data_IF_868021585476
#
_entry.id   IF_868021585476
#
_cell.length_a   1.000
_cell.length_b   1.000
_cell.length_c   1.000
_cell.angle_alpha   90.00
_cell.angle_beta   90.00
_cell.angle_gamma   90.00
#
_symmetry.space_group_name_H-M   'P 1'
#
loop_
_entity.id
_entity.type
_entity.pdbx_description
1 polymer ?
#
# COMPACT_ATOMS: atom_id res chain seq x y z
N UNK A 1 -8.79 47.12 9.04
CA UNK A 1 -8.51 45.98 10.09
C UNK A 1 -8.48 44.22 9.64
N UNK A 2 -6.59 44.19 9.24
CA UNK A 2 -6.50 42.59 8.38
C UNK A 2 -5.99 41.71 9.37
N UNK A 3 -7.12 41.25 9.82
CA UNK A 3 -6.58 40.01 10.50
C UNK A 3 -5.67 38.95 9.75
N UNK A 4 -4.40 39.12 9.28
CA UNK A 4 -3.73 38.01 8.92
C UNK A 4 -3.34 36.44 10.24
N UNK A 5 -4.48 35.09 9.52
CA UNK A 5 -4.16 34.34 10.59
C UNK A 5 -2.63 33.81 9.83
N UNK A 6 -2.06 33.31 11.01
CA UNK A 6 -0.26 32.60 10.97
C UNK A 6 -0.69 31.22 10.74
N UNK A 7 -0.39 31.41 9.19
CA UNK A 7 -0.33 29.87 8.46
C UNK A 7 1.04 29.43 8.97
N UNK A 8 1.18 28.41 10.37
CA UNK A 8 2.44 27.90 10.50
C UNK A 8 3.66 27.28 9.73
N UNK A 9 4.36 27.94 9.84
CA UNK A 9 5.71 27.62 9.22
C UNK A 9 5.74 25.72 8.57
N UNK A 10 5.39 25.26 9.67
CA UNK A 10 5.23 23.68 9.50
C UNK A 10 4.66 22.97 8.54
N UNK A 11 3.30 23.96 7.84
CA UNK A 11 3.32 23.06 6.70
C UNK A 11 3.51 23.45 5.20
N UNK A 12 4.55 23.95 5.40
CA UNK A 12 5.61 24.66 3.79
C UNK A 12 6.51 23.53 3.56
N UNK A 13 7.24 22.64 4.87
CA UNK A 13 8.01 21.69 4.51
C UNK A 13 7.64 20.19 3.92
N UNK A 14 6.21 19.85 4.31
CA UNK A 14 5.79 18.62 3.90
C UNK A 14 5.26 19.09 2.07
N UNK A 15 4.81 20.05 1.66
CA UNK A 15 4.49 20.53 0.36
C UNK A 15 5.51 20.32 -0.51
N UNK A 16 7.07 20.72 -0.07
CA UNK A 16 8.14 20.30 -1.25
C UNK A 16 8.56 18.78 -1.29
N UNK A 17 8.38 18.08 0.24
CA UNK A 17 8.82 16.83 -0.08
C UNK A 17 7.37 15.88 -0.67
N UNK A 18 6.24 15.80 -0.44
CA UNK A 18 4.70 15.65 -1.15
C UNK A 18 4.53 15.83 -2.84
N UNK A 19 5.33 16.63 -3.57
CA UNK A 19 5.81 16.97 -4.52
C UNK A 19 6.99 16.28 -5.05
N UNK A 20 8.10 15.86 -4.73
CA UNK A 20 8.90 15.17 -4.94
C UNK A 20 8.53 13.58 -4.66
N UNK A 21 7.73 13.00 -3.82
CA UNK A 21 7.63 11.75 -4.27
C UNK A 21 6.80 11.15 -4.64
N UNK A 22 5.32 12.41 -5.57
CA UNK A 22 4.46 12.01 -6.11
C UNK A 22 4.73 12.44 -7.84
N UNK A 23 6.15 13.11 -8.09
CA UNK A 23 6.77 12.68 -9.00
C UNK A 23 8.27 11.30 -9.11
N UNK A 24 8.47 11.17 -7.90
CA UNK A 24 8.98 9.91 -8.02
C UNK A 24 8.13 8.44 -8.15
N UNK A 25 6.92 8.56 -7.52
CA UNK A 25 6.02 7.53 -7.57
C UNK A 25 5.39 7.61 -9.62
N UNK A 26 5.35 8.81 -10.00
CA UNK A 26 5.02 8.64 -11.21
C UNK A 26 6.28 8.14 -12.01
N UNK A 27 7.12 8.71 -11.80
CA UNK A 27 8.30 7.66 -12.58
C UNK A 27 8.78 6.48 -12.23
N UNK A 28 8.64 5.82 -11.04
CA UNK A 28 8.22 4.47 -11.30
C UNK A 28 7.27 3.80 -12.12
N UNK A 29 5.87 4.32 -11.40
CA UNK A 29 4.58 3.83 -12.10
C UNK A 29 4.85 3.72 -13.63
N UNK A 30 5.33 4.70 -14.27
CA UNK A 30 5.35 5.24 -16.03
C UNK A 30 6.59 4.10 -16.47
N UNK A 31 7.60 3.76 -15.79
CA UNK A 31 8.92 2.99 -16.10
C UNK A 31 8.23 1.53 -15.78
N UNK A 32 7.31 1.21 -15.05
CA UNK A 32 6.74 -0.32 -14.22
C UNK A 32 5.85 -0.38 -15.50
N UNK A 33 4.96 0.24 -16.03
CA UNK A 33 4.03 -0.21 -17.00
C UNK A 33 3.72 0.18 -18.29
N UNK A 34 5.87 0.54 -18.71
CA UNK A 34 6.35 0.82 -20.07
C UNK A 34 5.70 -0.98 -20.91
N UNK A 35 5.93 -0.98 -21.69
CA UNK A 35 5.65 -2.46 -22.85
C UNK A 35 6.82 -2.82 -22.59
N UNK A 36 7.08 -4.08 -22.22
CA UNK A 36 8.72 -4.64 -22.46
C UNK A 36 8.91 -5.67 -21.05
N UNK A 37 9.87 -6.03 -20.67
CA UNK A 37 10.16 -6.95 -20.07
C UNK A 37 9.67 -6.70 -18.06
N UNK A 38 9.95 -5.34 -18.11
CA UNK A 38 9.34 -4.66 -16.89
C UNK A 38 7.56 -5.10 -16.60
N UNK A 39 6.50 -5.07 -17.42
CA UNK A 39 5.39 -5.44 -17.63
C UNK A 39 4.95 -6.67 -17.49
N UNK A 40 6.17 -7.56 -18.41
CA UNK A 40 6.00 -9.04 -18.46
C UNK A 40 5.94 -9.63 -16.82
N UNK A 41 7.77 -8.84 -15.89
CA UNK A 41 7.61 -9.19 -14.80
C UNK A 41 6.49 -9.08 -13.75
N UNK A 42 6.01 -7.69 -14.10
CA UNK A 42 4.80 -7.24 -13.34
C UNK A 42 4.07 -8.41 -13.44
N UNK A 43 3.06 -8.34 -14.51
CA UNK A 43 2.02 -9.78 -15.06
C UNK A 43 2.33 -10.87 -14.16
N UNK A 44 3.97 -11.32 -14.55
CA UNK A 44 4.32 -12.86 -13.74
C UNK A 44 4.55 -12.47 -12.54
N UNK A 45 4.39 -11.71 -11.80
CA UNK A 45 4.41 -11.73 -10.19
C UNK A 45 2.76 -11.50 -10.01
N UNK A 46 2.17 -11.05 -10.85
CA UNK A 46 0.36 -10.84 -10.21
C UNK A 46 -0.24 -12.59 -10.41
N UNK A 47 0.37 -12.55 -11.37
CA UNK A 47 -0.49 -14.17 -11.95
C UNK A 47 0.13 -15.14 -10.85
N UNK A 48 1.13 -15.56 -10.52
CA UNK A 48 1.96 -15.70 -9.39
C UNK A 48 1.10 -15.48 -8.03
N UNK A 49 0.46 -14.92 -7.75
CA UNK A 49 0.22 -14.28 -6.51
C UNK A 49 -1.73 -14.91 -6.81
N UNK A 50 -1.94 -14.58 -7.46
CA UNK A 50 -3.33 -15.35 -7.96
C UNK A 50 -3.77 -16.74 -7.83
N UNK A 51 -2.04 -17.43 -8.82
CA UNK A 51 -2.35 -18.78 -9.13
C UNK A 51 -1.52 -19.38 -6.66
N UNK A 52 -1.14 -18.99 -6.67
CA UNK A 52 -0.89 -19.63 -5.14
C UNK A 52 -1.73 -19.06 -3.91
N UNK A 53 -3.02 -18.45 -4.41
CA UNK A 53 -3.88 -18.04 -3.60
C UNK A 53 -5.12 -18.38 -3.97
N UNK A 54 -5.18 -19.43 -5.00
CA UNK A 54 -6.60 -19.59 -6.09
C UNK A 54 -6.50 -21.20 -5.17
N UNK A 55 -6.81 -21.30 -3.65
CA UNK A 55 -6.62 -22.81 -3.43
C UNK A 55 -7.15 -22.95 -2.44
N UNK A 56 -8.11 -24.02 -2.18
CA UNK A 56 -8.97 -23.70 -1.02
C UNK A 56 -8.21 -23.66 0.60
N UNK A 57 -7.46 -24.07 0.44
CA UNK A 57 -6.28 -24.65 1.78
C UNK A 57 -5.53 -22.89 2.16
N UNK A 58 -5.41 -22.14 1.09
CA UNK A 58 -4.67 -21.16 1.31
C UNK A 58 -5.95 -20.32 1.53
N UNK A 59 -6.85 -20.14 1.01
CA UNK A 59 -8.23 -19.41 1.25
C UNK A 59 -8.68 -19.74 3.11
N UNK A 60 -8.88 -20.96 2.94
CA UNK A 60 -8.89 -21.37 4.71
C UNK A 60 -8.26 -20.20 5.61
N UNK A 61 -7.20 -19.84 5.20
CA UNK A 61 -5.81 -19.24 6.00
C UNK A 61 -6.09 -17.91 6.36
N UNK A 62 -6.62 -17.56 5.51
CA UNK A 62 -7.19 -15.72 5.45
C UNK A 62 -7.63 -15.21 6.38
N UNK A 63 -7.51 -14.34 7.61
CA UNK A 63 -8.35 -13.42 8.25
C UNK A 63 -9.22 -12.99 8.02
N UNK A 64 -10.05 -13.12 6.77
CA UNK A 64 -10.94 -12.87 6.13
C UNK A 64 -12.07 -14.08 6.13
N UNK A 65 -11.97 -14.96 6.40
CA UNK A 65 -12.81 -16.32 6.02
C UNK A 65 -13.81 -15.79 7.02
N UNK A 66 -15.01 -16.26 6.73
CA UNK A 66 -16.42 -16.62 7.77
C UNK A 66 -16.74 -18.14 8.28
N UNK A 67 -16.48 -18.65 7.48
CA UNK A 67 -16.41 -20.46 7.16
C UNK A 67 -15.45 -21.21 6.67
N UNK A 68 -15.11 -21.96 6.75
CA UNK A 68 -14.26 -23.27 6.90
C UNK A 68 -14.59 -24.68 6.66
N UNK A 69 -14.90 -25.37 5.55
CA UNK A 69 -14.93 -26.75 5.56
C UNK A 69 -14.10 -27.49 4.63
N UNK A 70 -13.84 -28.71 4.79
CA UNK A 70 -12.94 -29.59 4.10
C UNK A 70 -13.72 -28.91 2.53
N UNK A 71 -14.38 -28.79 1.74
CA UNK A 71 -15.34 -28.97 0.08
C UNK A 71 -15.38 -27.67 0.20
N UNK A 72 -15.52 -26.30 1.24
CA UNK A 72 -16.10 -25.45 1.06
C UNK A 72 -15.18 -23.83 1.88
N UNK A 73 -14.89 -22.84 1.56
CA UNK A 73 -14.56 -21.87 2.22
C UNK A 73 -15.23 -20.17 1.86
N UNK A 74 -15.87 -19.68 2.23
CA UNK A 74 -16.98 -18.23 2.58
C UNK A 74 -16.45 -17.46 3.11
N UNK A 75 -15.81 -16.71 2.68
CA UNK A 75 -14.45 -15.18 2.76
C UNK A 75 -15.27 -14.21 2.05
N UNK A 76 -15.05 -12.82 2.38
CA UNK A 76 -15.10 -11.46 1.88
C UNK A 76 -14.21 -11.19 0.33
N UNK A 77 -15.29 -11.45 -0.69
CA UNK A 77 -14.24 -11.50 -1.66
C UNK A 77 -13.67 -10.40 -2.15
N UNK A 78 -14.13 -9.14 -1.47
CA UNK A 78 -13.45 -7.81 -1.97
C UNK A 78 -11.78 -7.88 -0.59
N UNK A 79 -12.37 -7.79 0.19
CA UNK A 79 -11.14 -7.72 1.41
C UNK A 79 -9.86 -9.19 0.81
N UNK A 80 -10.53 -10.35 0.63
CA UNK A 80 -9.12 -10.90 -0.18
C UNK A 80 -8.54 -11.35 -1.67
N UNK A 81 -9.04 -9.89 -2.61
CA UNK A 81 -8.58 -9.84 -3.74
C UNK A 81 -7.84 -8.96 -3.39
N UNK A 82 -8.43 -7.63 -2.81
CA UNK A 82 -7.91 -6.49 -2.19
C UNK A 82 -6.12 -6.65 -1.53
N UNK A 83 -6.14 -7.64 -0.36
CA UNK A 83 -5.21 -8.33 0.02
C UNK A 83 -4.05 -8.56 -1.02
N UNK A 84 -4.39 -9.68 -1.76
CA UNK A 84 -4.00 -10.31 -2.61
C UNK A 84 -3.02 -9.00 -3.76
N UNK A 85 -3.85 -8.00 -4.17
CA UNK A 85 -3.58 -6.87 -5.04
C UNK A 85 -2.50 -6.17 -4.71
N UNK A 86 -2.43 -6.29 -2.86
CA UNK A 86 -1.50 -5.31 -2.58
C UNK A 86 -0.27 -5.70 -2.76
N UNK A 87 -0.33 -6.70 -1.55
CA UNK A 87 0.80 -7.47 -1.90
C UNK A 87 1.47 -8.13 -2.99
N UNK A 88 0.94 -8.34 -4.27
CA UNK A 88 1.57 -8.56 -5.40
C UNK A 88 2.34 -7.02 -5.60
N UNK A 89 1.30 -5.96 -5.83
CA UNK A 89 1.73 -4.71 -6.23
C UNK A 89 3.16 -4.54 -5.41
N UNK A 90 3.11 -4.36 -4.06
CA UNK A 90 4.14 -4.46 -3.41
C UNK A 90 5.46 -4.97 -3.20
N UNK A 91 5.40 -6.42 -3.70
CA UNK A 91 6.41 -7.48 -4.26
C UNK A 91 6.88 -6.61 -5.42
N UNK A 92 6.09 -6.43 -6.48
CA UNK A 92 6.35 -6.23 -7.89
C UNK A 92 7.15 -4.86 -8.14
N UNK A 93 6.92 -4.09 -7.04
CA UNK A 93 7.58 -2.77 -6.86
C UNK A 93 8.87 -2.30 -6.19
N UNK A 94 8.35 -2.68 -5.45
CA UNK A 94 9.22 -2.47 -3.93
C UNK A 94 10.21 -4.43 -3.87
N UNK A 95 10.13 -5.50 -4.87
CA UNK A 95 11.10 -6.24 -4.19
C UNK A 95 9.96 -6.84 -2.88
N UNK A 96 10.58 -8.06 -2.51
CA UNK A 96 10.32 -8.84 -1.18
C UNK A 96 10.52 -8.16 -0.43
N UNK A 97 11.28 -7.22 0.51
CA UNK A 97 12.32 -6.68 1.70
C UNK A 97 10.93 -6.04 2.19
N UNK A 98 10.36 -4.93 1.68
CA UNK A 98 9.19 -4.14 2.04
C UNK A 98 8.55 -5.32 2.72
N UNK A 99 8.10 -6.32 2.33
CA UNK A 99 7.35 -7.44 3.23
C UNK A 99 7.39 -8.15 3.81
N UNK A 100 8.91 -8.20 4.07
CA UNK A 100 9.43 -8.62 5.38
C UNK A 100 9.86 -7.87 6.41
N UNK A 101 10.32 -6.61 5.93
CA UNK A 101 10.58 -5.72 7.33
C UNK A 101 8.83 -4.95 7.77
N UNK A 102 8.19 -4.90 6.73
CA UNK A 102 6.71 -4.45 7.35
C UNK A 102 5.48 -5.38 6.96
N UNK A 103 5.33 -6.74 7.56
CA UNK A 103 4.34 -7.70 7.00
C UNK A 103 3.28 -7.13 7.20
N UNK A 104 2.85 -6.03 7.72
CA UNK A 104 1.61 -5.08 7.87
C UNK A 104 1.05 -4.19 6.80
N UNK A 105 1.72 -3.88 6.06
CA UNK A 105 1.58 -2.47 5.37
C UNK A 105 1.03 -2.34 4.31
N UNK A 106 0.40 -3.91 4.03
CA UNK A 106 -0.61 -4.33 3.27
C UNK A 106 -2.23 -4.15 3.94
N UNK A 107 -2.69 -5.09 4.55
CA UNK A 107 -3.11 -4.21 5.67
C UNK A 107 -3.69 -2.74 6.36
N UNK A 108 -2.47 -2.53 6.39
CA UNK A 108 -2.49 -0.99 7.29
C UNK A 108 -3.29 0.49 6.01
N UNK A 109 -2.39 -0.20 4.71
CA UNK A 109 -3.09 0.44 3.35
C UNK A 109 -4.42 0.48 2.91
N UNK A 110 -4.88 -1.12 3.19
CA UNK A 110 -6.01 -1.16 2.83
C UNK A 110 -7.16 -0.25 3.54
N UNK A 111 -7.01 -0.19 4.87
CA UNK A 111 -7.55 0.23 6.18
C UNK A 111 -7.18 2.14 5.69
N UNK A 112 -6.45 2.08 5.02
CA UNK A 112 -6.24 3.61 4.47
C UNK A 112 -6.79 4.50 3.71
N UNK A 113 -7.05 3.55 2.11
CA UNK A 113 -7.59 3.31 1.08
C UNK A 113 -9.14 3.98 1.50
N UNK A 114 -9.48 2.28 2.27
CA UNK A 114 -10.84 2.26 2.66
C UNK A 114 -11.31 3.94 3.04
N UNK A 115 -10.59 4.00 3.92
CA UNK A 115 -10.88 5.50 5.10
C UNK A 115 -10.58 6.90 4.37
N UNK A 116 -10.06 6.40 3.03
CA UNK A 116 -9.79 7.75 2.44
C UNK A 116 -10.10 8.87 1.94
N UNK A 117 -11.67 8.83 1.84
CA UNK A 117 -12.62 9.92 1.74
C UNK A 117 -12.97 10.84 2.80
N UNK A 118 -12.27 10.26 4.39
CA UNK A 118 -12.35 10.82 6.06
C UNK A 118 -11.20 12.51 5.20
N UNK A 119 -10.09 12.23 4.74
CA UNK A 119 -9.11 13.15 4.10
C UNK A 119 -9.69 14.04 3.45
N UNK A 120 -10.64 13.24 2.33
CA UNK A 120 -11.24 14.17 1.02
C UNK A 120 -12.30 15.43 1.47
N UNK A 121 -13.20 14.89 2.60
CA UNK A 121 -14.17 15.63 3.21
C UNK A 121 -13.55 16.15 4.59
N UNK A 122 -12.29 16.26 4.58
CA UNK A 122 -11.88 17.21 5.52
C UNK A 122 -12.10 16.51 7.31
N UNK A 123 -12.48 15.72 7.55
CA UNK A 123 -13.23 14.91 8.71
C UNK A 123 -12.39 15.32 9.96
N UNK A 124 -13.08 15.71 10.83
CA UNK A 124 -12.33 16.14 12.27
C UNK A 124 -11.13 14.76 12.73
N UNK A 125 -10.31 15.40 13.45
CA UNK A 125 -8.97 14.32 13.27
C UNK A 125 -9.69 13.29 14.54
N UNK A 126 -10.01 13.87 15.54
CA UNK A 126 -10.58 13.03 16.09
C UNK A 126 -11.78 11.66 16.02
N UNK A 127 -12.31 12.33 15.02
CA UNK A 127 -13.30 11.08 14.29
C UNK A 127 -12.37 10.09 13.56
N UNK A 128 -11.21 10.34 12.66
CA UNK A 128 -10.45 9.57 11.91
C UNK A 128 -9.41 8.97 12.57
N UNK A 129 -9.29 8.76 13.44
CA UNK A 129 -8.29 7.95 13.90
C UNK A 129 -7.78 6.56 13.77
N UNK A 130 -8.20 5.94 13.36
CA UNK A 130 -7.94 4.45 12.60
C UNK A 130 -7.65 5.31 11.03
N UNK A 131 -7.89 6.19 10.33
CA UNK A 131 -7.13 6.23 9.17
C UNK A 131 -5.86 7.03 8.93
N UNK A 132 -5.68 7.75 10.29
CA UNK A 132 -4.97 8.82 10.40
C UNK A 132 -3.38 7.62 10.76
N UNK A 133 -3.78 6.61 11.66
CA UNK A 133 -3.02 5.63 12.14
C UNK A 133 -2.54 5.03 10.91
N UNK A 134 -3.50 4.31 10.26
CA UNK A 134 -3.03 3.24 9.21
C UNK A 134 -2.19 4.39 8.29
N UNK A 135 -2.29 5.20 7.26
CA UNK A 135 -1.58 6.30 7.27
C UNK A 135 -0.28 6.39 7.40
N UNK A 136 -0.27 6.55 8.29
CA UNK A 136 1.01 6.55 9.42
C UNK A 136 2.00 5.91 9.51
N UNK A 137 1.45 4.63 9.49
CA UNK A 137 2.27 3.46 9.25
C UNK A 137 2.72 3.03 8.18
N UNK A 138 1.30 3.45 7.14
CA UNK A 138 2.65 3.21 5.48
C UNK A 138 3.53 4.26 5.67
N UNK A 139 2.92 5.50 5.88
CA UNK A 139 4.22 6.17 5.52
C UNK A 139 5.59 5.87 6.04
N UNK A 140 5.48 5.87 7.81
CA UNK A 140 6.88 5.27 8.37
C UNK A 140 7.64 3.45 7.44
N UNK A 141 6.90 2.95 7.37
CA UNK A 141 7.17 1.84 6.96
C UNK A 141 8.29 1.79 5.32
N UNK A 142 7.21 2.72 4.38
CA UNK A 142 8.04 3.45 3.37
C UNK A 142 8.96 3.93 3.61
N UNK A 143 9.24 5.09 4.16
CA UNK A 143 10.59 5.79 5.08
C UNK A 143 11.61 4.82 5.22
N UNK A 144 11.34 3.61 6.24
CA UNK A 144 12.25 3.09 6.63
C UNK A 144 13.13 2.07 5.31
N UNK A 145 11.90 1.50 4.47
CA UNK A 145 12.77 1.17 2.98
C UNK A 145 13.06 1.64 2.30
N UNK A 146 13.42 3.39 2.08
CA UNK A 146 13.93 3.99 1.50
C UNK A 146 15.12 4.53 2.04
N UNK A 147 15.17 4.21 3.30
CA UNK A 147 16.60 4.72 4.10
C UNK A 147 17.52 3.16 3.64
N UNK A 148 17.33 2.01 3.28
CA UNK A 148 17.95 1.08 2.72
C UNK A 148 18.55 1.48 1.71
N UNK A 149 20.25 0.80 1.76
CA UNK A 149 20.19 1.29 0.12
C UNK A 149 20.34 0.29 -1.00
N UNK A 150 20.38 1.14 -2.01
CA UNK A 150 19.11 0.88 -3.15
C UNK A 150 19.83 -0.29 -3.67
N UNK A 151 21.15 -0.89 -3.43
CA UNK A 151 21.40 -2.27 -3.71
C UNK A 151 21.34 -3.67 -3.15
N UNK A 152 20.32 -3.07 -1.88
CA UNK A 152 19.91 -4.58 -1.00
C UNK A 152 18.57 -4.20 -0.61
N UNK A 153 17.56 -3.72 -1.61
CA UNK A 153 16.45 -3.30 -1.53
C UNK A 153 15.86 -4.52 -2.34
N UNK A 154 16.47 -5.17 -3.28
CA UNK A 154 15.90 -5.89 -4.18
C UNK A 154 14.96 -5.37 -5.48
N UNK A 155 14.58 -4.55 -4.90
CA UNK A 155 13.14 -3.86 -6.11
C UNK A 155 13.66 -3.13 -7.25
N UNK A 156 12.91 -1.73 -7.76
CA UNK A 156 13.09 -1.15 -8.39
C UNK A 156 13.03 0.20 -7.73
N UNK A 157 12.82 0.20 -6.50
CA UNK A 157 12.45 1.88 -6.04
C UNK A 157 13.81 2.35 -4.96
#
# INVERSE_FOLDING_TARGET
>A
MESSFPIGRKRYSQIHNGSRWAKLGREIHIHQLFPGKRLDGLRSTFIRYFQKSLSLKHMAQYPCNSSVSEQAVVLSLYAWTSDIFICAGQEAYFGPLLAEMEPKLSWDFLIFDELTWQVLYQYPKFLASKMIRAKDEVITGLERYFEVPVEARGGMA
#
